data_IF_991224579848
#
_entry.id   IF_991224579848
#
_cell.length_a   1.000
_cell.length_b   1.000
_cell.length_c   1.000
_cell.angle_alpha   90.00
_cell.angle_beta   90.00
_cell.angle_gamma   90.00
#
_symmetry.space_group_name_H-M   'P 1'
#
loop_
_entity.id
_entity.type
_entity.pdbx_description
1 polymer ?
#
# COMPACT_ATOMS: atom_id res chain seq x y z
N UNK A 1 47.41 47.59 -1.81
CA UNK A 1 47.23 46.35 -1.03
C UNK A 1 46.16 45.90 -0.78
N UNK A 2 44.84 47.30 -0.40
CA UNK A 2 43.33 46.90 -0.22
C UNK A 2 42.90 46.45 -1.22
N UNK A 3 42.70 47.00 -1.88
CA UNK A 3 41.77 46.88 -3.67
C UNK A 3 42.20 45.90 -4.32
N UNK A 4 43.68 45.00 -4.28
CA UNK A 4 43.15 43.88 -5.04
C UNK A 4 42.58 42.74 -3.99
N UNK A 5 42.86 43.25 -2.61
CA UNK A 5 41.73 41.90 -1.88
C UNK A 5 40.25 42.13 -2.11
N UNK A 6 39.78 43.30 -1.97
CA UNK A 6 38.56 43.45 -2.40
C UNK A 6 38.06 43.01 -3.95
N UNK A 7 38.60 43.13 -5.11
CA UNK A 7 38.61 42.64 -5.97
C UNK A 7 38.57 40.92 -6.20
N UNK A 8 39.42 40.31 -5.11
CA UNK A 8 39.20 38.66 -5.10
C UNK A 8 38.10 38.67 -4.34
N UNK A 9 37.65 39.01 -3.21
CA UNK A 9 36.49 38.82 -2.63
C UNK A 9 35.36 38.82 -3.84
N UNK A 10 35.33 40.10 -4.86
CA UNK A 10 34.25 39.82 -5.68
C UNK A 10 34.13 39.05 -6.65
N UNK A 11 34.99 38.55 -6.70
CA UNK A 11 35.32 37.48 -7.94
C UNK A 11 34.72 36.13 -7.36
N UNK A 12 35.10 35.90 -5.97
CA UNK A 12 34.72 34.96 -5.74
C UNK A 12 33.28 34.59 -5.13
N UNK A 13 32.61 35.57 -4.65
CA UNK A 13 31.30 35.81 -4.62
C UNK A 13 30.50 35.30 -6.01
N UNK A 14 30.96 36.21 -7.02
CA UNK A 14 30.25 35.92 -8.44
C UNK A 14 30.37 34.34 -8.72
N UNK A 15 31.60 33.91 -8.69
CA UNK A 15 31.34 32.35 -8.92
C UNK A 15 30.70 31.83 -8.16
N UNK A 16 30.55 31.86 -6.53
CA UNK A 16 29.56 31.57 -6.37
C UNK A 16 27.98 31.36 -6.06
N UNK A 17 27.92 32.80 -6.54
CA UNK A 17 26.70 33.29 -7.48
C UNK A 17 26.06 32.44 -8.61
N UNK A 18 27.42 32.06 -9.58
CA UNK A 18 26.83 31.61 -10.52
C UNK A 18 26.84 30.07 -10.82
N UNK A 19 27.62 29.07 -9.43
CA UNK A 19 27.46 28.23 -9.39
C UNK A 19 26.04 27.61 -8.90
N UNK A 20 25.43 28.54 -7.57
CA UNK A 20 24.06 28.75 -7.25
C UNK A 20 22.97 28.85 -8.35
N UNK A 21 23.08 29.76 -9.32
CA UNK A 21 22.11 30.08 -9.64
C UNK A 21 22.21 28.79 -11.53
N UNK A 22 23.45 28.16 -11.64
CA UNK A 22 23.20 26.77 -12.18
C UNK A 22 22.85 26.06 -11.86
N UNK A 23 23.14 25.72 -10.54
CA UNK A 23 22.24 24.22 -10.09
C UNK A 23 20.86 24.47 -10.00
N UNK A 24 20.58 25.60 -9.49
CA UNK A 24 19.14 26.17 -9.37
C UNK A 24 18.43 26.36 -10.93
N UNK A 25 18.98 26.41 -12.03
CA UNK A 25 18.12 26.72 -13.26
C UNK A 25 18.28 25.26 -14.32
N UNK A 26 18.90 24.33 -13.27
CA UNK A 26 19.14 22.63 -14.24
C UNK A 26 17.50 22.16 -13.48
N UNK A 27 16.83 23.02 -12.47
CA UNK A 27 15.42 22.44 -12.37
C UNK A 27 14.41 22.73 -12.87
N UNK A 28 14.50 23.69 -13.90
CA UNK A 28 13.46 24.57 -14.50
C UNK A 28 13.38 24.41 -16.04
N UNK A 29 12.53 23.58 -16.70
CA UNK A 29 12.02 23.53 -17.91
C UNK A 29 12.87 23.56 -19.58
N UNK A 30 12.62 22.44 -20.60
CA UNK A 30 11.60 22.31 -21.13
C UNK A 30 12.02 20.91 -22.05
N UNK A 31 10.73 20.00 -22.59
CA UNK A 31 11.47 19.12 -24.37
C UNK A 31 11.79 20.08 -25.18
N UNK A 32 12.27 19.85 -26.29
CA UNK A 32 11.39 18.93 -27.50
C UNK A 32 12.54 19.05 -28.94
N UNK A 33 12.99 18.03 -29.48
CA UNK A 33 12.59 17.81 -30.94
C UNK A 33 12.66 16.34 -31.29
N UNK A 34 11.32 16.55 -32.42
CA UNK A 34 10.53 15.11 -32.88
C UNK A 34 11.26 14.49 -33.91
N UNK A 35 11.15 13.33 -33.84
CA UNK A 35 10.88 12.46 -35.36
C UNK A 35 9.71 11.47 -35.24
N UNK A 36 8.97 11.56 -36.35
CA UNK A 36 7.50 11.44 -36.30
C UNK A 36 6.82 10.04 -36.53
N UNK A 37 6.71 9.41 -36.25
CA UNK A 37 5.60 7.89 -36.44
C UNK A 37 3.90 8.88 -36.19
N UNK A 38 3.19 8.68 -37.73
CA UNK A 38 1.97 9.11 -37.92
C UNK A 38 1.21 8.00 -37.03
N UNK A 39 1.30 8.11 -35.18
CA UNK A 39 0.19 6.74 -35.37
C UNK A 39 -1.35 8.28 -34.59
N UNK A 40 -2.35 7.81 -35.57
CA UNK A 40 -3.20 8.64 -35.82
C UNK A 40 -3.44 8.72 -33.88
N UNK A 41 -4.27 9.47 -33.51
CA UNK A 41 -4.87 9.45 -32.27
C UNK A 41 -6.19 8.96 -32.39
N UNK A 42 -5.47 7.57 -31.72
CA UNK A 42 -6.96 6.91 -31.17
C UNK A 42 -7.73 8.00 -30.01
N UNK A 43 -8.70 8.07 -30.98
CA UNK A 43 -9.92 9.16 -30.19
C UNK A 43 -10.09 8.73 -28.75
N UNK A 44 -10.26 8.66 -27.48
CA UNK A 44 -10.65 7.79 -26.11
C UNK A 44 -11.64 7.12 -26.52
N UNK A 45 -11.93 6.33 -27.09
CA UNK A 45 -13.00 5.65 -26.78
C UNK A 45 -13.13 5.67 -25.23
N UNK A 46 -14.72 6.62 -25.34
CA UNK A 46 -15.14 7.07 -23.89
C UNK A 46 -15.41 5.11 -23.33
N UNK A 47 -15.03 4.48 -22.92
CA UNK A 47 -15.07 3.22 -22.34
C UNK A 47 -16.03 4.01 -21.15
N UNK A 48 -17.36 4.06 -21.41
CA UNK A 48 -18.33 4.20 -20.82
C UNK A 48 -19.04 2.90 -20.14
N UNK A 49 -17.91 1.85 -19.97
CA UNK A 49 -18.06 0.97 -18.91
C UNK A 49 -17.52 0.85 -17.77
N UNK A 50 -17.19 1.59 -17.05
CA UNK A 50 -16.54 1.26 -15.48
C UNK A 50 -17.00 -0.58 -14.83
N UNK A 51 -16.22 -1.31 -15.28
CA UNK A 51 -16.33 -2.76 -15.18
C UNK A 51 -16.46 -2.86 -13.68
N UNK A 52 -17.55 -2.67 -13.02
CA UNK A 52 -17.42 -3.06 -11.82
C UNK A 52 -16.68 -3.65 -11.43
N UNK A 53 -15.26 -3.24 -10.82
CA UNK A 53 -14.08 -4.78 -10.15
C UNK A 53 -14.82 -4.99 -8.61
N UNK A 54 -14.64 -6.37 -8.87
CA UNK A 54 -15.18 -7.48 -7.58
C UNK A 54 -14.05 -7.76 -6.89
N UNK A 55 -13.97 -7.30 -5.81
CA UNK A 55 -12.06 -6.67 -5.45
C UNK A 55 -12.29 -7.95 -4.55
N UNK A 56 -13.25 -8.75 -3.96
CA UNK A 56 -13.33 -10.16 -3.15
C UNK A 56 -12.91 -11.29 -4.97
N UNK A 57 -13.51 -11.05 -5.66
CA UNK A 57 -13.33 -12.13 -6.51
C UNK A 57 -11.76 -12.21 -6.98
N UNK A 58 -11.02 -10.26 -7.69
CA UNK A 58 -9.56 -10.21 -7.52
C UNK A 58 -8.55 -11.31 -6.41
N UNK A 59 -9.10 -10.74 -4.79
CA UNK A 59 -8.19 -11.07 -4.05
C UNK A 59 -8.29 -13.05 -3.48
N UNK A 60 -9.78 -13.34 -4.09
CA UNK A 60 -10.03 -14.76 -4.03
C UNK A 60 -9.02 -15.63 -5.28
N UNK A 61 -9.02 -15.11 -6.36
CA UNK A 61 -8.27 -15.65 -7.06
C UNK A 61 -6.50 -15.83 -6.90
N UNK A 62 -6.33 -15.09 -5.63
CA UNK A 62 -4.91 -15.01 -5.12
C UNK A 62 -4.51 -16.25 -4.61
N UNK A 63 -5.56 -16.76 -3.80
CA UNK A 63 -5.62 -18.18 -3.24
C UNK A 63 -5.10 -19.25 -3.73
N UNK A 64 -4.70 -20.28 -2.96
CA UNK A 64 -4.40 -21.27 -3.61
C UNK A 64 -5.10 -22.14 -4.17
N UNK A 65 -5.92 -22.60 -3.01
CA UNK A 65 -7.63 -22.98 -2.96
C UNK A 65 -8.69 -22.25 -2.51
N UNK A 66 -9.19 -21.49 -3.54
CA UNK A 66 -10.18 -20.61 -3.60
C UNK A 66 -11.49 -21.22 -3.35
N UNK A 67 -11.45 -22.52 -3.39
CA UNK A 67 -12.90 -23.00 -3.19
C UNK A 67 -13.11 -24.12 -1.98
N UNK A 68 -12.06 -24.22 -1.41
CA UNK A 68 -11.79 -25.13 -0.45
C UNK A 68 -11.71 -23.93 1.06
N UNK A 69 -12.93 -23.96 1.36
CA UNK A 69 -13.44 -23.60 2.74
C UNK A 69 -12.44 -24.12 4.08
N UNK A 70 -11.99 -23.95 5.01
CA UNK A 70 -11.61 -24.65 6.21
C UNK A 70 -13.00 -24.98 6.63
N UNK A 71 -12.84 -25.65 7.89
CA UNK A 71 -14.24 -26.10 8.59
C UNK A 71 -14.61 -24.74 9.67
N UNK A 72 -15.82 -25.15 10.12
CA UNK A 72 -16.32 -23.96 11.48
C UNK A 72 -15.45 -23.47 12.65
N UNK A 73 -14.75 -24.80 13.20
CA UNK A 73 -14.12 -25.05 14.31
C UNK A 73 -12.91 -24.09 14.19
N UNK A 74 -12.50 -24.13 12.60
CA UNK A 74 -10.97 -23.39 12.14
C UNK A 74 -11.27 -21.74 11.78
N UNK A 75 -11.86 -21.79 11.04
CA UNK A 75 -12.99 -20.31 11.05
C UNK A 75 -12.57 -19.69 12.20
N UNK A 76 -13.29 -20.35 12.80
CA UNK A 76 -13.49 -19.55 14.65
C UNK A 76 -12.22 -19.34 15.28
N UNK A 77 -11.43 -20.13 15.31
CA UNK A 77 -9.84 -20.03 15.84
C UNK A 77 -9.19 -18.72 14.58
N UNK A 78 -9.24 -18.91 13.81
CA UNK A 78 -9.06 -17.38 12.83
C UNK A 78 -9.93 -16.04 13.18
N UNK A 79 -10.59 -16.38 13.52
CA UNK A 79 -11.17 -15.03 13.47
C UNK A 79 -11.44 -14.82 15.01
N UNK A 80 -11.19 -15.32 16.02
CA UNK A 80 -10.92 -14.98 17.49
C UNK A 80 -9.28 -14.28 17.53
N UNK A 81 -9.00 -14.72 16.31
CA UNK A 81 -7.24 -14.52 16.73
C UNK A 81 -6.76 -13.62 15.76
N UNK A 82 -7.92 -12.91 14.57
CA UNK A 82 -7.42 -12.01 13.79
C UNK A 82 -7.62 -10.51 14.20
N UNK A 83 -8.52 -10.60 15.51
CA UNK A 83 -8.95 -9.48 16.55
C UNK A 83 -7.88 -9.03 17.05
N UNK A 84 -6.71 -9.49 17.39
CA UNK A 84 -5.13 -8.79 18.02
C UNK A 84 -5.27 -8.02 17.14
N UNK A 85 -4.45 -8.71 15.98
CA UNK A 85 -3.53 -7.49 15.29
C UNK A 85 -4.68 -6.23 14.21
N UNK A 86 -6.01 -6.62 14.02
CA UNK A 86 -6.81 -5.44 13.62
C UNK A 86 -7.00 -4.73 14.95
N UNK A 87 -7.01 -4.88 16.25
CA UNK A 87 -7.11 -3.74 17.56
C UNK A 87 -5.35 -3.29 17.47
N UNK A 88 -4.47 -3.44 17.10
CA UNK A 88 -3.74 -3.29 17.32
C UNK A 88 -3.24 -2.12 15.93
N UNK A 89 -3.36 -2.27 15.15
CA UNK A 89 -3.75 -1.89 13.38
C UNK A 89 -4.52 -0.03 14.14
N UNK A 90 -5.79 -0.20 14.87
CA UNK A 90 -6.65 0.52 15.18
C UNK A 90 -6.11 1.42 16.07
N UNK A 91 -5.40 0.98 17.50
CA UNK A 91 -4.78 1.83 18.27
C UNK A 91 -4.00 2.63 18.39
N UNK A 92 -2.68 2.01 17.26
CA UNK A 92 -1.42 2.88 16.98
C UNK A 92 -1.69 4.33 16.18
N UNK A 93 -1.27 5.06 16.50
CA UNK A 93 -1.63 6.37 16.20
C UNK A 93 -1.60 6.79 15.07
N UNK A 94 0.04 6.41 14.14
CA UNK A 94 0.66 7.21 13.12
C UNK A 94 1.07 5.60 12.22
N UNK A 95 0.80 5.63 10.77
CA UNK A 95 1.98 4.64 9.81
C UNK A 95 3.21 4.74 10.63
N UNK A 96 4.03 5.63 11.30
CA UNK A 96 5.39 5.38 11.60
C UNK A 96 5.83 4.84 12.80
N UNK A 97 4.55 4.47 13.59
CA UNK A 97 4.89 3.97 14.66
C UNK A 97 3.98 2.55 15.02
N UNK A 98 4.01 1.55 13.77
CA UNK A 98 3.60 0.28 13.09
C UNK A 98 4.79 -0.24 13.24
N UNK A 99 4.86 -1.50 13.83
CA UNK A 99 5.81 -2.69 14.32
C UNK A 99 5.12 -3.97 14.30
N UNK A 100 5.82 -5.13 13.62
CA UNK A 100 5.49 -5.96 13.23
C UNK A 100 6.03 -7.03 14.69
N UNK A 101 5.76 -7.49 15.54
CA UNK A 101 5.99 -8.50 16.26
C UNK A 101 5.46 -9.56 16.61
N UNK A 102 5.61 -10.35 17.74
CA UNK A 102 4.79 -11.68 17.54
C UNK A 102 3.49 -11.32 18.96
N UNK A 103 3.70 -10.37 19.81
CA UNK A 103 2.48 -10.05 20.48
C UNK A 103 1.58 -9.33 19.89
N UNK A 104 1.63 -8.78 18.86
CA UNK A 104 0.59 -7.79 18.10
C UNK A 104 0.26 -9.08 16.64
N UNK A 105 0.65 -10.30 16.90
CA UNK A 105 0.15 -11.55 16.17
C UNK A 105 0.83 -11.25 14.62
N UNK A 106 1.80 -10.17 14.12
CA UNK A 106 2.32 -9.61 12.73
C UNK A 106 3.74 -9.98 12.38
N UNK A 107 4.40 -10.76 13.37
CA UNK A 107 6.11 -11.24 13.14
C UNK A 107 6.41 -11.46 12.12
N UNK A 108 5.70 -12.19 11.42
CA UNK A 108 5.95 -12.63 9.58
C UNK A 108 5.14 -11.38 8.34
N UNK A 109 4.40 -10.54 8.99
CA UNK A 109 4.08 -9.74 8.00
C UNK A 109 5.28 -8.57 7.45
N UNK A 110 5.24 -8.38 5.94
CA UNK A 110 5.88 -7.35 5.99
C UNK A 110 5.99 -5.91 6.21
N UNK A 111 6.75 -5.10 7.20
CA UNK A 111 6.60 -3.87 7.46
C UNK A 111 5.53 -2.84 6.60
N UNK A 112 5.72 -2.75 5.49
CA UNK A 112 5.27 -2.14 4.13
C UNK A 112 4.31 -2.52 4.00
N UNK A 113 3.61 -3.75 4.22
CA UNK A 113 1.94 -3.94 3.91
C UNK A 113 1.40 -3.33 5.55
N UNK A 114 2.21 -3.60 6.54
CA UNK A 114 1.58 -3.22 7.87
C UNK A 114 1.21 -1.62 7.80
N UNK A 115 2.21 -0.94 7.02
CA UNK A 115 1.91 0.51 7.25
C UNK A 115 1.08 1.38 6.07
N UNK A 116 0.91 0.17 5.13
CA UNK A 116 -0.06 0.02 4.18
C UNK A 116 -1.51 0.31 4.34
N UNK A 117 -1.66 -1.11 5.88
CA UNK A 117 -2.85 -1.42 5.94
C UNK A 117 -3.22 -0.39 7.12
N UNK A 118 -2.19 0.33 8.02
CA UNK A 118 -2.57 1.86 8.81
C UNK A 118 -2.75 2.68 7.81
N UNK A 119 -2.14 3.18 6.43
CA UNK A 119 -2.80 4.22 5.87
C UNK A 119 -4.14 4.18 5.47
N UNK A 120 -4.56 3.09 5.41
CA UNK A 120 -5.87 2.86 4.97
C UNK A 120 -7.15 2.93 5.49
N UNK A 121 -6.63 2.42 6.91
CA UNK A 121 -7.07 2.94 7.86
C UNK A 121 -7.36 4.47 8.42
N UNK A 122 -6.29 5.20 8.38
CA UNK A 122 -6.11 6.57 8.49
C UNK A 122 -7.03 7.45 7.26
N UNK A 123 -6.99 7.19 6.27
CA UNK A 123 -8.13 7.26 5.42
C UNK A 123 -9.51 6.94 5.35
N UNK A 124 -10.11 6.18 6.71
CA UNK A 124 -11.35 5.99 6.77
C UNK A 124 -12.03 4.72 6.53
N UNK A 125 -10.70 3.70 6.44
CA UNK A 125 -11.57 2.66 6.12
C UNK A 125 -11.56 1.76 7.79
N UNK A 126 -12.38 0.52 7.36
CA UNK A 126 -12.80 -0.14 8.71
C UNK A 126 -12.30 -1.50 8.20
N UNK A 127 -11.51 -2.61 9.07
CA UNK A 127 -12.19 -3.83 9.28
C UNK A 127 -13.49 -3.89 9.08
N UNK A 128 -14.08 -5.19 8.10
CA UNK A 128 -15.30 -5.70 8.42
C UNK A 128 -15.23 -7.19 8.16
N UNK A 129 -15.33 -7.19 9.86
CA UNK A 129 -14.84 -8.47 10.13
C UNK A 129 -15.92 -10.09 9.86
N UNK A 130 -16.75 -9.72 9.50
CA UNK A 130 -18.19 -10.72 9.35
C UNK A 130 -18.00 -10.72 7.70
N UNK A 131 -17.14 -10.68 7.11
CA UNK A 131 -16.63 -10.42 5.71
C UNK A 131 -15.30 -11.34 5.81
N UNK A 132 -14.67 -11.56 6.84
CA UNK A 132 -13.34 -12.42 7.08
C UNK A 132 -13.83 -14.21 6.16
N UNK A 133 -13.15 -14.45 5.63
CA UNK A 133 -13.47 -16.01 5.15
C UNK A 133 -12.27 -16.47 4.77
N UNK A 134 -12.18 -17.80 5.28
CA UNK A 134 -10.71 -18.47 5.90
C UNK A 134 -10.92 -20.13 4.63
N UNK A 135 -9.72 -20.33 4.01
CA UNK A 135 -9.14 -21.37 2.82
C UNK A 135 -8.28 -22.03 3.51
N UNK A 136 -8.17 -23.48 2.88
CA UNK A 136 -7.03 -24.47 2.77
C UNK A 136 -6.21 -23.80 1.91
N UNK A 137 -4.79 -24.14 2.12
CA UNK A 137 -3.65 -23.62 1.63
C UNK A 137 -2.92 -25.15 1.03
N UNK A 138 -2.33 -25.35 0.20
CA UNK A 138 -1.56 -26.40 0.21
C UNK A 138 -0.18 -27.01 0.97
N UNK A 139 -0.48 -25.78 2.58
CA UNK A 139 0.66 -26.33 3.61
C UNK A 139 -0.31 -26.81 4.78
N UNK A 140 -0.40 -27.51 5.23
CA UNK A 140 -1.33 -28.22 6.36
C UNK A 140 -1.27 -27.38 7.51
N UNK A 141 0.08 -26.58 7.54
CA UNK A 141 -0.17 -25.76 8.86
C UNK A 141 -0.43 -24.10 8.42
N UNK A 142 -0.94 -23.52 7.61
CA UNK A 142 -1.29 -22.27 7.03
C UNK A 142 -2.74 -22.46 6.63
N UNK A 143 -3.57 -21.49 6.94
CA UNK A 143 -4.49 -21.04 6.51
C UNK A 143 -4.47 -19.76 5.54
N UNK A 144 -5.24 -19.31 4.58
CA UNK A 144 -5.34 -18.73 3.50
C UNK A 144 -6.47 -17.52 4.22
N UNK A 145 -6.79 -16.43 4.24
CA UNK A 145 -7.53 -15.77 4.38
C UNK A 145 -8.06 -14.81 3.34
N UNK A 146 -9.39 -14.17 2.92
CA UNK A 146 -9.54 -12.73 2.48
C UNK A 146 -10.68 -12.03 4.03
N UNK A 147 -10.60 -10.47 3.91
CA UNK A 147 -11.29 -9.86 4.76
C UNK A 147 -11.15 -8.68 4.01
N UNK A 148 -12.65 -7.53 4.12
CA UNK A 148 -12.37 -6.43 3.83
C UNK A 148 -12.35 -5.53 4.57
N UNK A 149 -11.59 -4.32 3.74
CA UNK A 149 -11.73 -3.59 4.10
C UNK A 149 -12.69 -1.82 3.86
N UNK A 150 -13.82 -1.72 4.16
CA UNK A 150 -14.70 -0.80 3.90
C UNK A 150 -14.86 0.69 4.73
N UNK A 151 -15.29 1.65 3.69
CA UNK A 151 -15.51 3.02 4.39
C UNK A 151 -17.14 3.02 4.66
N UNK A 152 -17.58 3.65 4.95
CA UNK A 152 -18.52 4.74 5.34
C UNK A 152 -19.71 4.95 4.07
N UNK A 153 -19.01 5.18 3.25
CA UNK A 153 -19.75 5.72 1.45
C UNK A 153 -19.69 4.18 0.57
N UNK A 154 -18.96 2.25 1.44
CA UNK A 154 -19.53 1.77 0.79
C UNK A 154 -18.31 1.16 0.08
N UNK A 155 -16.67 2.16 0.06
CA UNK A 155 -15.90 1.75 -0.62
C UNK A 155 -15.09 0.83 -0.43
N UNK A 156 -14.77 -0.55 -1.16
CA UNK A 156 -13.90 -1.59 -0.62
C UNK A 156 -12.85 -1.58 -1.60
N UNK A 157 -11.87 -2.53 -0.64
CA UNK A 157 -10.59 -2.73 -0.51
C UNK A 157 -10.86 -4.60 -0.10
N UNK A 158 -10.24 -5.54 -0.14
CA UNK A 158 -10.08 -6.67 -0.04
C UNK A 158 -8.55 -7.05 0.38
N UNK A 159 -8.08 -7.26 1.30
CA UNK A 159 -7.06 -8.43 1.87
C UNK A 159 -7.21 -9.74 1.55
N UNK A 160 -5.71 -10.06 1.17
CA UNK A 160 -5.48 -11.47 1.63
C UNK A 160 -4.26 -11.54 2.71
N UNK A 161 -4.15 -12.71 3.07
CA UNK A 161 -3.36 -13.04 4.42
C UNK A 161 -2.94 -14.36 4.32
N UNK A 162 -2.19 -14.88 5.16
CA UNK A 162 -2.01 -15.95 5.54
C UNK A 162 -2.04 -16.13 7.31
N UNK A 163 -2.68 -17.34 7.33
CA UNK A 163 -2.39 -17.49 8.87
C UNK A 163 -1.90 -18.71 9.52
N UNK A 164 -0.39 -18.22 10.01
CA UNK A 164 -0.03 -19.76 10.24
C UNK A 164 0.08 -20.64 11.64
N UNK A 165 -0.66 -21.64 11.48
CA UNK A 165 -1.35 -22.18 12.78
C UNK A 165 -0.51 -22.46 13.84
N UNK A 166 1.01 -23.05 13.68
CA UNK A 166 1.76 -23.49 14.65
C UNK A 166 2.10 -22.30 15.42
N UNK A 167 2.56 -21.17 15.00
CA UNK A 167 2.98 -20.18 15.41
C UNK A 167 1.70 -19.00 16.15
N UNK A 168 0.43 -19.13 15.55
CA UNK A 168 -0.50 -18.43 15.34
C UNK A 168 -0.25 -16.80 15.13
N UNK A 169 0.56 -16.50 14.00
CA UNK A 169 0.90 -15.05 13.60
C UNK A 169 0.03 -15.13 11.83
N UNK A 170 -0.09 -13.70 11.99
CA UNK A 170 -0.59 -13.41 10.01
C UNK A 170 0.70 -12.45 9.51
N UNK A 171 0.28 -12.80 8.04
CA UNK A 171 0.95 -12.48 7.42
C UNK A 171 -0.29 -11.60 6.51
N UNK A 172 -0.05 -10.33 6.61
CA UNK A 172 -0.65 -10.10 5.53
C UNK A 172 0.03 -10.08 4.20
N UNK A 173 -0.95 -10.16 3.00
CA UNK A 173 -0.12 -10.57 2.00
C UNK A 173 0.05 -9.69 0.71
N UNK A 174 -1.36 -8.96 0.48
CA UNK A 174 -1.84 -8.40 -1.22
C UNK A 174 -2.85 -7.00 -0.23
N UNK A 175 -3.08 -6.15 -0.89
CA UNK A 175 -4.15 -5.66 -1.00
C UNK A 175 -5.01 -5.35 -2.01
N UNK A 176 -6.05 -5.32 -2.37
CA UNK A 176 -6.71 -5.48 -4.07
C UNK A 176 -8.00 -4.18 -3.99
N UNK A 177 -8.33 -3.66 -5.23
CA UNK A 177 -8.84 -2.52 -4.99
C UNK A 177 -8.40 -1.49 -5.64
N UNK A 178 -8.94 0.06 -5.25
CA UNK A 178 -8.86 1.43 -5.96
C UNK A 178 -9.01 2.12 -4.57
N UNK A 179 -7.69 2.49 -3.84
CA UNK A 179 -8.59 3.08 -2.25
C UNK A 179 -8.84 4.27 -2.77
N UNK A 180 -9.64 4.94 -2.09
CA UNK A 180 -10.44 6.18 -1.89
C UNK A 180 -9.24 7.06 -0.81
N UNK A 181 -9.91 8.45 -0.90
CA UNK A 181 -9.24 9.28 0.24
C UNK A 181 -7.73 8.90 1.07
N UNK A 182 -6.33 8.64 0.33
CA UNK A 182 -5.34 8.51 0.57
C UNK A 182 -4.36 9.50 -0.07
N UNK A 183 -4.05 10.54 1.46
CA UNK A 183 -3.05 11.38 0.50
C UNK A 183 -1.74 10.78 1.22
N UNK A 184 -0.85 11.22 -0.20
CA UNK A 184 0.47 10.21 -0.05
C UNK A 184 1.66 11.81 0.15
#
# INVERSE_FOLDING_TARGET
>A
MKVRKVLIVILVAAISFGFYRFYHHQKSSKMKDNQEILVQPIKPKQSKTKVKRNVTKEAKATLEEPEERVNQKEAEQVKAAIVIPIDYFASVPSQDDIKVTYDNKLSITNPAMATSIKTMLLAGYHFDLDSLSVYQSHSDNVYQFTILLVTHQQDQLSLVGNYVTGTRQFEFVSLHGTPKNVMF
#
